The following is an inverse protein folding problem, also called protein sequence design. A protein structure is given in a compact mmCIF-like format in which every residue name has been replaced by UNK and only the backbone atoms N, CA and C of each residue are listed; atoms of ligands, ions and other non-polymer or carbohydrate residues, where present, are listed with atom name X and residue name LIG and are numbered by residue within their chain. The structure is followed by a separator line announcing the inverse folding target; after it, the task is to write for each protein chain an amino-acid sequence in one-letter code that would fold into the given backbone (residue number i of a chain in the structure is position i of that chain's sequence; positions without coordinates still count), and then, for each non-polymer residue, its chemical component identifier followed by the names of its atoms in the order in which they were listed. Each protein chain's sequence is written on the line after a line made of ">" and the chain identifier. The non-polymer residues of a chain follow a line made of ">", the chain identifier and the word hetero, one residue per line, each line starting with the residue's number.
data_IF_129578630222
#
_entry.id   IF_129578630222
#
_cell.length_a   1.000
_cell.length_b   1.000
_cell.length_c   1.000
_cell.angle_alpha   90.00
_cell.angle_beta   90.00
_cell.angle_gamma   90.00
#
_symmetry.space_group_name_H-M   'P 1'
#
loop_
_entity.id
_entity.type
_entity.pdbx_description
1 polymer ?
#
# COMPACT_ATOMS: atom_id res chain seq x y z
N UNK A 1 5.33 -32.27 -0.08
CA UNK A 1 6.12 -31.22 0.58
C UNK A 1 5.06 -29.65 1.29
N UNK A 2 4.71 -29.07 2.06
CA UNK A 2 4.06 -27.99 2.33
C UNK A 2 4.70 -26.78 1.55
N UNK A 3 3.37 -26.58 0.64
CA UNK A 3 3.29 -24.89 0.12
C UNK A 3 4.05 -23.90 1.48
N UNK A 4 4.89 -23.06 0.76
CA UNK A 4 5.11 -21.82 1.87
C UNK A 4 4.28 -20.77 1.71
N UNK A 5 3.58 -20.56 2.48
CA UNK A 5 2.27 -19.70 2.37
C UNK A 5 2.69 -18.61 2.41
N UNK A 6 3.99 -18.11 2.45
CA UNK A 6 4.48 -16.73 2.73
C UNK A 6 5.26 -16.03 1.09
N UNK A 7 5.03 -17.36 0.60
CA UNK A 7 5.59 -16.97 -1.04
C UNK A 7 4.78 -15.98 -1.94
N UNK A 8 5.02 -15.06 -2.77
CA UNK A 8 4.11 -14.35 -3.24
C UNK A 8 3.98 -15.36 -4.53
N UNK A 9 3.15 -15.05 -5.16
CA UNK A 9 2.49 -15.97 -6.33
C UNK A 9 2.88 -15.15 -7.73
N UNK A 10 3.40 -16.18 -8.73
CA UNK A 10 3.82 -15.30 -10.20
C UNK A 10 2.99 -15.69 -11.14
N UNK A 11 2.63 -14.49 -11.82
CA UNK A 11 1.28 -15.17 -12.73
C UNK A 11 1.91 -13.75 -13.98
N UNK A 12 1.76 -14.55 -15.27
CA UNK A 12 1.11 -13.30 -16.67
C UNK A 12 0.13 -12.11 -16.45
N UNK A 13 0.41 -11.52 -16.47
CA UNK A 13 -1.10 -10.17 -16.60
C UNK A 13 -1.34 -10.65 -18.07
N UNK A 14 -3.05 -10.54 -17.75
CA UNK A 14 -3.57 -10.68 -18.84
C UNK A 14 -4.75 -9.88 -18.98
N UNK A 15 -5.54 -9.24 -19.85
CA UNK A 15 -6.49 -8.27 -20.01
C UNK A 15 -7.70 -8.07 -18.79
N UNK A 16 -8.34 -9.59 -18.71
CA UNK A 16 -9.63 -9.74 -17.85
C UNK A 16 -9.27 -9.91 -16.21
N UNK A 17 -7.71 -9.62 -16.32
CA UNK A 17 -7.68 -9.25 -14.37
C UNK A 17 -7.98 -8.24 -13.88
N UNK A 18 -9.06 -8.05 -12.68
CA UNK A 18 -8.86 -7.05 -12.04
C UNK A 18 -7.97 -6.04 -11.55
N UNK A 19 -7.23 -6.55 -11.88
CA UNK A 19 -5.83 -5.49 -11.31
C UNK A 19 -4.62 -4.99 -13.10
N UNK A 20 -5.44 -5.40 -13.89
CA UNK A 20 -4.67 -4.71 -15.16
C UNK A 20 -5.05 -3.43 -15.72
N UNK A 21 -6.26 -2.54 -15.22
CA UNK A 21 -6.08 -1.27 -15.10
C UNK A 21 -5.18 -0.70 -14.72
N UNK A 22 -4.82 -0.94 -13.63
CA UNK A 22 -3.98 -0.31 -12.24
C UNK A 22 -2.52 -0.52 -12.64
N UNK A 23 -2.09 -2.07 -12.83
CA UNK A 23 -1.28 -1.89 -13.91
C UNK A 23 -0.59 -1.06 -15.30
N UNK A 24 -1.36 -1.71 -15.77
CA UNK A 24 -1.25 -0.54 -17.34
C UNK A 24 -0.84 0.74 -16.84
N UNK A 25 -1.70 0.97 -15.75
CA UNK A 25 -1.08 2.93 -15.82
C UNK A 25 -0.21 2.99 -15.64
N UNK A 26 0.60 1.63 -14.67
CA UNK A 26 1.90 2.06 -13.99
C UNK A 26 3.03 1.65 -15.04
N UNK A 27 2.65 1.31 -16.32
CA UNK A 27 3.37 0.92 -17.74
C UNK A 27 3.53 -0.89 -17.75
N UNK A 28 2.95 -1.58 -16.95
CA UNK A 28 2.91 -2.62 -17.21
C UNK A 28 2.07 -3.64 -18.31
N UNK A 29 2.47 -4.06 -19.20
CA UNK A 29 1.63 -5.02 -20.29
C UNK A 29 1.60 -6.30 -20.26
N UNK A 30 0.50 -6.44 -20.83
CA UNK A 30 -0.35 -7.83 -20.70
C UNK A 30 0.70 -8.71 -21.14
N UNK A 31 0.72 -10.02 -20.99
CA UNK A 31 2.16 -10.57 -21.12
C UNK A 31 3.22 -10.99 -19.82
N UNK A 32 3.63 -9.56 -19.45
CA UNK A 32 4.42 -9.24 -18.85
C UNK A 32 4.62 -9.93 -17.02
N UNK A 33 5.32 -10.86 -16.36
CA UNK A 33 5.32 -10.81 -15.10
C UNK A 33 4.99 -10.06 -14.13
N UNK A 34 3.70 -10.24 -13.39
CA UNK A 34 3.59 -9.55 -11.93
C UNK A 34 3.46 -10.26 -10.24
N UNK A 35 3.40 -10.01 -9.77
CA UNK A 35 3.02 -10.74 -8.30
C UNK A 35 2.04 -10.74 -8.07
N UNK A 36 1.40 -11.23 -7.10
CA UNK A 36 0.61 -11.15 -6.09
C UNK A 36 0.83 -11.34 -4.86
N UNK A 37 0.74 -10.03 -4.11
CA UNK A 37 1.98 -10.46 -2.55
C UNK A 37 1.45 -11.02 -1.53
N UNK A 38 1.60 -11.32 -0.15
CA UNK A 38 1.27 -11.53 0.64
C UNK A 38 1.40 -11.05 2.09
N UNK A 39 0.73 -11.13 3.23
CA UNK A 39 1.06 -10.58 4.14
C UNK A 39 2.19 -10.24 4.93
N UNK A 40 3.27 -11.05 5.03
CA UNK A 40 4.35 -11.46 4.98
C UNK A 40 5.61 -10.75 4.70
N UNK A 41 4.95 -10.38 2.85
CA UNK A 41 6.01 -9.30 2.43
C UNK A 41 6.03 -7.73 2.49
N UNK A 42 4.19 -7.23 2.66
CA UNK A 42 4.18 -5.79 3.26
C UNK A 42 4.27 -5.49 4.40
N UNK A 43 3.70 -6.42 5.13
CA UNK A 43 4.15 -5.60 6.77
C UNK A 43 5.56 -5.31 6.65
N UNK A 44 6.53 -6.07 6.72
CA UNK A 44 7.82 -5.24 7.45
C UNK A 44 7.75 -3.89 5.98
N UNK A 45 7.80 -4.13 5.38
CA UNK A 45 7.85 -2.46 4.20
C UNK A 45 6.71 -1.45 5.15
N UNK A 46 5.87 -1.78 5.98
CA UNK A 46 4.97 -0.58 5.80
C UNK A 46 5.36 -0.32 7.55
N UNK A 47 5.99 -1.26 8.11
CA UNK A 47 6.49 -1.49 9.51
C UNK A 47 7.90 -0.30 9.43
N UNK A 48 8.58 -0.71 8.10
CA UNK A 48 10.01 0.30 8.21
C UNK A 48 9.90 1.70 7.64
N UNK A 49 8.34 2.39 7.86
CA UNK A 49 8.27 3.88 7.51
C UNK A 49 8.56 4.57 9.00
N UNK A 50 9.66 5.81 9.26
CA UNK A 50 9.73 6.23 10.27
C UNK A 50 8.58 7.38 9.99
N UNK A 51 8.61 8.00 11.39
CA UNK A 51 8.03 9.20 11.59
C UNK A 51 8.13 10.16 11.00
N UNK A 52 7.25 11.24 10.45
CA UNK A 52 7.95 11.95 9.73
C UNK A 52 7.76 11.71 8.04
N UNK A 53 7.70 10.78 7.61
CA UNK A 53 7.76 9.73 6.36
C UNK A 53 6.40 9.23 5.84
N UNK A 54 6.52 8.86 4.49
CA UNK A 54 5.17 8.63 3.99
C UNK A 54 5.38 7.33 3.29
N UNK A 55 4.64 6.47 3.09
CA UNK A 55 4.86 5.57 1.80
C UNK A 55 2.91 5.63 1.17
N UNK A 56 3.33 5.18 -0.01
CA UNK A 56 2.02 4.69 -0.98
C UNK A 56 1.76 3.43 -1.11
N UNK A 57 0.76 2.64 -1.74
CA UNK A 57 0.67 1.36 -2.18
C UNK A 57 1.82 1.79 -3.18
N UNK A 58 1.64 2.26 -4.04
CA UNK A 58 2.36 2.75 -5.29
C UNK A 58 4.20 2.09 -5.12
N UNK A 59 4.56 3.00 -4.65
CA UNK A 59 5.84 2.38 -4.19
C UNK A 59 5.89 1.10 -3.17
N UNK A 60 5.05 0.79 -2.55
CA UNK A 60 5.01 -0.48 -2.06
C UNK A 60 5.11 -1.74 -3.02
N UNK A 61 4.47 -1.32 -3.93
CA UNK A 61 4.10 -2.26 -5.64
C UNK A 61 5.58 -2.26 -6.28
N UNK A 62 6.31 -0.98 -5.96
CA UNK A 62 7.32 -0.68 -6.83
C UNK A 62 8.36 -1.82 -6.24
N UNK A 63 8.80 -1.61 -4.73
CA UNK A 63 9.67 -1.87 -4.07
C UNK A 63 9.12 -3.67 -4.13
N UNK A 64 8.52 -4.64 -3.86
CA UNK A 64 8.08 -5.93 -4.20
C UNK A 64 7.60 -6.12 -5.77
N UNK A 65 7.85 -5.22 -6.48
CA UNK A 65 7.95 -5.79 -8.03
C UNK A 65 9.77 -5.81 -8.24
N UNK A 66 10.54 -4.74 -7.88
CA UNK A 66 11.93 -4.77 -8.30
C UNK A 66 12.43 -5.69 -7.34
N UNK A 67 11.92 -6.39 -5.92
CA UNK A 67 12.56 -7.25 -5.37
C UNK A 67 12.41 -8.77 -5.87
N UNK A 68 11.50 -8.93 -6.78
CA UNK A 68 11.05 -10.20 -7.21
C UNK A 68 11.39 -10.41 -8.91
N UNK A 69 12.03 -9.06 -9.34
CA UNK A 69 12.14 -8.82 -10.59
C UNK A 69 11.51 -9.09 -11.99
N UNK A 70 10.23 -8.45 -11.19
CA UNK A 70 8.78 -8.59 -12.18
C UNK A 70 8.63 -7.43 -12.52
N UNK A 71 7.75 -7.01 -13.48
CA UNK A 71 7.39 -5.81 -14.01
C UNK A 71 6.12 -5.28 -12.93
N UNK A 72 5.44 -5.55 -12.05
CA UNK A 72 4.68 -4.88 -11.42
C UNK A 72 4.01 -6.07 -10.23
N UNK A 73 3.49 -5.38 -9.34
CA UNK A 73 2.81 -6.04 -8.24
C UNK A 73 0.98 -5.72 -8.15
N UNK A 74 0.10 -6.60 -8.13
CA UNK A 74 -0.54 -6.08 -7.90
C UNK A 74 -1.33 -5.43 -6.83
N UNK A 75 -2.18 -4.03 -7.04
CA UNK A 75 -2.30 -3.08 -6.09
C UNK A 75 -3.57 -4.02 -5.50
N UNK A 76 -4.67 -4.67 -5.82
CA UNK A 76 -6.15 -4.82 -5.47
C UNK A 76 -5.67 -6.16 -4.17
N UNK A 77 -4.64 -6.95 -4.65
CA UNK A 77 -4.21 -7.93 -3.73
C UNK A 77 -3.45 -7.13 -2.44
N UNK A 78 -2.04 -5.98 -2.84
CA UNK A 78 -1.43 -5.81 -1.85
C UNK A 78 -2.32 -4.74 -0.64
N UNK A 79 -3.37 -3.68 -1.36
CA UNK A 79 -4.09 -3.15 -1.17
C UNK A 79 -5.43 -3.91 0.12
N UNK A 80 -5.68 -4.83 0.27
CA UNK A 80 -6.44 -5.84 0.45
C UNK A 80 -5.45 -6.02 2.20
N UNK A 81 -4.51 -6.65 1.51
CA UNK A 81 -3.31 -7.04 2.99
C UNK A 81 -2.51 -5.72 3.52
N UNK A 82 -2.73 -4.44 3.06
CA UNK A 82 -2.66 -3.23 3.52
C UNK A 82 -3.71 -2.89 4.76
N UNK A 83 -4.93 -3.24 4.47
CA UNK A 83 -5.97 -2.62 5.25
C UNK A 83 -6.06 -3.98 6.37
N UNK A 84 -6.16 -5.45 6.11
CA UNK A 84 -5.61 -6.00 6.95
C UNK A 84 -4.71 -6.02 8.01
N UNK A 85 -3.69 -5.54 7.32
CA UNK A 85 -2.55 -5.25 8.64
C UNK A 85 -3.00 -4.27 9.64
N UNK A 86 -3.90 -2.98 8.86
CA UNK A 86 -3.57 -1.81 9.58
C UNK A 86 -5.05 -2.39 10.98
N UNK A 87 -6.11 -3.30 10.22
CA UNK A 87 -7.41 -3.51 11.32
C UNK A 87 -6.58 -4.42 12.40
N UNK A 88 -5.46 -5.31 11.79
CA UNK A 88 -4.61 -6.18 13.09
C UNK A 88 -4.25 -5.05 14.02
N UNK A 89 -4.06 -4.58 13.59
CA UNK A 89 -2.50 -3.61 14.57
C UNK A 89 -3.53 -2.89 15.65
N UNK A 90 -4.97 -2.22 15.08
CA UNK A 90 -5.27 -1.76 16.14
C UNK A 90 -6.00 -2.87 17.12
N UNK A 91 -6.56 -3.66 16.18
CA UNK A 91 -7.41 -5.02 17.53
C UNK A 91 -6.22 -5.14 18.76
N UNK A 92 -5.03 -4.81 18.16
CA UNK A 92 -4.09 -6.06 19.03
C UNK A 92 -2.78 -4.88 19.93
N UNK A 93 -3.63 -3.84 19.53
CA UNK A 93 -2.62 -2.86 19.97
C UNK A 93 -1.22 -2.40 19.47
N UNK A 94 -1.22 -3.12 18.81
CA UNK A 94 0.24 -3.47 17.88
C UNK A 94 1.05 -2.26 17.51
N UNK A 95 2.25 -2.26 16.98
CA UNK A 95 2.81 -1.04 16.88
C UNK A 95 2.88 -0.58 15.31
N UNK A 96 2.69 -0.62 14.64
CA UNK A 96 2.62 -1.28 13.15
C UNK A 96 2.17 0.23 12.91
N UNK A 97 2.74 1.16 12.29
CA UNK A 97 2.30 2.54 11.92
C UNK A 97 1.62 2.43 10.46
N UNK A 98 0.50 2.06 10.71
CA UNK A 98 -0.08 1.71 9.19
C UNK A 98 -0.95 3.04 8.69
N UNK A 99 -1.06 4.28 9.32
CA UNK A 99 -1.45 5.62 9.14
C UNK A 99 -0.26 6.46 7.82
N UNK A 100 0.88 5.93 8.08
CA UNK A 100 2.01 6.58 7.23
C UNK A 100 1.49 5.81 5.82
N UNK A 101 0.73 5.06 5.61
CA UNK A 101 0.50 4.36 4.24
C UNK A 101 -0.62 4.82 3.72
N UNK A 102 -0.14 5.56 2.59
CA UNK A 102 -1.57 6.19 2.12
C UNK A 102 -1.71 5.96 0.24
N UNK A 103 -2.83 5.72 -0.61
CA UNK A 103 -3.38 5.65 -1.52
C UNK A 103 -2.50 6.10 -2.85
N UNK A 104 -2.77 5.61 -3.71
CA UNK A 104 -1.20 6.23 -4.97
C UNK A 104 -1.82 7.99 -4.90
N UNK A 105 -2.63 8.21 -4.90
CA UNK A 105 -2.46 9.43 -4.90
C UNK A 105 -2.58 10.58 -3.99
N UNK A 106 -1.89 10.12 -3.07
CA UNK A 106 -2.11 10.81 -1.63
C UNK A 106 -3.14 10.72 -0.55
N UNK A 107 -4.35 10.13 -1.23
CA UNK A 107 -5.13 10.31 -0.31
C UNK A 107 -5.83 9.28 0.78
N UNK A 108 -5.63 9.58 1.87
CA UNK A 108 -6.20 8.40 3.23
C UNK A 108 -7.40 7.64 2.64
N UNK A 109 -6.86 6.47 3.40
CA UNK A 109 -7.83 5.24 3.29
C UNK A 109 -9.12 5.33 4.69
N UNK A 110 -10.34 5.28 3.89
CA UNK A 110 -11.61 5.51 4.66
C UNK A 110 -11.81 4.31 5.43
N UNK A 111 -11.02 3.15 4.94
CA UNK A 111 -11.32 1.58 5.13
C UNK A 111 -10.50 1.36 6.21
N UNK A 112 -9.68 2.30 6.80
CA UNK A 112 -8.57 1.96 8.14
C UNK A 112 -9.50 2.17 9.17
N UNK A 113 -8.82 1.49 10.56
CA UNK A 113 -9.46 1.71 11.28
C UNK A 113 -9.89 2.96 12.28
N UNK A 114 -11.41 3.25 12.57
CA UNK A 114 -11.52 4.88 12.36
C UNK A 114 -12.08 5.49 10.92
N UNK A 115 -11.57 4.89 10.02
CA UNK A 115 -11.83 5.98 8.88
C UNK A 115 -11.29 6.53 8.37
N UNK A 116 -11.01 7.24 7.89
CA UNK A 116 -10.30 8.86 7.23
C UNK A 116 -10.13 9.43 8.40
N UNK A 117 -10.96 9.85 9.50
CA UNK A 117 -10.93 11.04 10.29
C UNK A 117 -9.88 10.11 10.95
N UNK A 118 -9.73 9.23 11.50
CA UNK A 118 -9.06 8.72 12.72
C UNK A 118 -7.37 8.57 12.02
N UNK A 119 -7.37 8.31 10.54
CA UNK A 119 -6.01 8.38 9.90
C UNK A 119 -5.39 9.93 9.73
N UNK A 120 -6.37 10.53 9.53
CA UNK A 120 -6.08 12.21 9.72
C UNK A 120 -5.69 12.50 11.09
N UNK A 121 -5.64 12.39 12.56
CA UNK A 121 -5.63 12.57 13.78
C UNK A 121 -4.25 12.13 13.91
N UNK A 122 -3.63 11.13 13.25
CA UNK A 122 -2.47 10.04 13.82
C UNK A 122 -1.44 11.50 12.73
N UNK A 123 -1.48 11.26 11.56
CA UNK A 123 -0.94 12.04 10.72
C UNK A 123 -0.75 13.42 10.68
N UNK A 124 -2.00 14.24 11.70
CA UNK A 124 -1.72 15.47 11.81
C UNK A 124 -0.89 15.68 13.45
N UNK A 125 -1.04 14.88 14.37
CA UNK A 125 -0.15 14.07 15.95
C UNK A 125 1.48 14.03 15.22
N UNK A 126 1.71 13.78 13.91
CA UNK A 126 2.99 13.56 13.55
C UNK A 126 3.71 14.90 12.62
N UNK A 127 2.66 16.15 12.64
CA UNK A 127 3.19 17.14 12.01
C UNK A 127 2.64 17.05 10.27
N UNK A 128 2.19 16.59 9.82
CA UNK A 128 1.48 16.27 8.45
C UNK A 128 0.10 17.14 8.24
N UNK A 129 0.12 17.97 7.60
CA UNK A 129 -1.13 18.54 6.82
C UNK A 129 -1.91 17.81 6.06
N UNK A 130 -3.12 18.12 6.88
CA UNK A 130 -4.23 17.40 6.10
C UNK A 130 -5.38 18.32 5.03
N UNK A 131 -5.40 18.04 4.18
CA UNK A 131 -6.61 18.98 3.33
C UNK A 131 -7.75 17.66 2.82
N UNK A 132 -9.07 18.87 2.81
CA UNK A 132 -9.58 18.02 2.05
C UNK A 132 -10.10 18.48 0.75
N UNK A 133 -10.37 17.53 -0.26
CA UNK A 133 -10.47 18.01 -2.11
C UNK A 133 -11.39 17.18 -2.70
N UNK A 134 -12.53 17.38 -2.58
CA UNK A 134 -13.53 16.96 -2.75
C UNK A 134 -14.07 16.07 -1.75
N UNK A 135 -14.59 14.50 -1.45
CA UNK A 135 -15.15 13.84 -0.67
C UNK A 135 -13.80 12.92 -0.39
N UNK A 136 -12.49 14.04 -0.65
CA UNK A 136 -11.05 12.89 0.27
C UNK A 136 -10.79 13.84 1.05
N UNK A 137 -9.56 13.24 2.07
CA UNK A 137 -8.55 13.44 2.33
C UNK A 137 -7.25 13.05 1.81
N UNK A 138 -6.79 14.13 1.83
CA UNK A 138 -4.95 13.55 1.25
C UNK A 138 -3.99 14.85 2.21
N UNK A 139 -2.95 14.28 2.47
CA UNK A 139 -1.66 14.78 2.66
C UNK A 139 -1.31 15.67 1.62
N UNK A 140 -1.11 17.12 2.18
CA UNK A 140 -0.77 17.85 1.65
C UNK A 140 1.27 18.24 1.28
N UNK A 141 1.26 17.79 -0.06
CA UNK A 141 2.41 17.82 -0.46
C UNK A 141 3.15 16.56 -0.15
N UNK A 142 2.40 15.76 -0.20
CA UNK A 142 2.68 14.26 0.21
C UNK A 142 4.15 13.25 -0.48
N UNK A 143 4.18 13.80 -2.13
CA UNK A 143 5.24 13.48 -2.54
C UNK A 143 6.86 13.78 -1.90
N UNK A 144 6.39 14.57 -0.82
CA UNK A 144 7.61 15.17 -0.68
C UNK A 144 8.02 14.51 0.67
N UNK A 145 7.51 13.66 1.81
CA UNK A 145 7.48 12.94 2.16
C UNK A 145 7.64 11.41 1.94
N UNK A 146 7.55 11.04 0.76
CA UNK A 146 7.53 9.71 0.41
C UNK A 146 9.36 9.26 0.91
N UNK A 147 9.28 7.39 1.16
CA UNK A 147 10.22 6.81 1.25
C UNK A 147 10.18 6.54 0.00
N UNK A 148 11.68 6.30 -0.77
CA UNK A 148 11.94 5.60 -2.08
C UNK A 148 12.96 4.36 -2.16
#
# INVERSE_FOLDING_TARGET
>A
MADKPNLPKLLKLEKGFPCYKPLAKMGVKAGEEVILTNPGEVLPIMNTVPKGRLITIVEICKKLAKKHRVAGCCTLTTGIFIMTAANAAKETGGRLPYWRTLKGDGSLNEKFPGGAISQKRLLEKEGFRVIKKGKKYLVHNFEKYLIR
#
